data_IF_410131938155
#
_entry.id   IF_410131938155
#
_cell.length_a   1.000
_cell.length_b   1.000
_cell.length_c   1.000
_cell.angle_alpha   90.00
_cell.angle_beta   90.00
_cell.angle_gamma   90.00
#
_symmetry.space_group_name_H-M   'P 1'
#
loop_
_entity.id
_entity.type
_entity.pdbx_description
1 polymer ?
#
# COMPACT_ATOMS: atom_id res chain seq x y z
N UNK A 1 16.80 26.30 -14.39
CA UNK A 1 16.87 25.02 -14.31
C UNK A 1 15.43 24.51 -14.32
N UNK A 2 15.89 23.21 -15.05
CA UNK A 2 14.29 22.65 -15.25
C UNK A 2 14.64 21.41 -14.79
N UNK A 3 13.48 21.13 -13.87
CA UNK A 3 13.11 19.84 -12.72
C UNK A 3 12.41 19.16 -13.15
N UNK A 4 12.85 17.66 -13.60
CA UNK A 4 11.74 16.58 -13.72
C UNK A 4 11.23 15.77 -12.31
N UNK A 5 10.05 15.86 -11.88
CA UNK A 5 9.12 15.14 -11.22
C UNK A 5 9.27 13.81 -11.75
N UNK A 6 9.47 12.34 -10.55
CA UNK A 6 9.60 11.50 -10.36
C UNK A 6 8.34 10.81 -9.28
N UNK A 7 7.07 10.33 -9.95
CA UNK A 7 6.69 9.67 -8.76
C UNK A 7 6.64 8.28 -8.95
N UNK A 8 6.57 7.14 -7.86
CA UNK A 8 6.30 5.54 -7.87
C UNK A 8 4.68 5.43 -6.60
N UNK A 9 4.04 5.14 -6.90
CA UNK A 9 2.54 4.60 -5.71
C UNK A 9 2.80 3.51 -5.47
N UNK A 10 2.49 3.34 -4.35
CA UNK A 10 2.36 2.02 -3.81
C UNK A 10 0.47 2.06 -3.30
N UNK A 11 -0.25 1.41 -3.96
CA UNK A 11 -1.59 1.00 -4.12
C UNK A 11 -1.97 -0.36 -3.12
N UNK A 12 -2.47 0.41 -1.71
CA UNK A 12 -3.47 -1.02 -1.02
C UNK A 12 -4.85 -1.33 -1.37
N UNK A 13 -5.15 -2.15 -1.51
CA UNK A 13 -6.62 -2.75 -1.66
C UNK A 13 -7.16 -3.58 -0.96
N UNK A 14 -8.20 -3.44 -0.12
CA UNK A 14 -8.52 -4.47 0.45
C UNK A 14 -9.49 -5.44 -0.58
N UNK A 15 -9.46 -6.63 -0.39
CA UNK A 15 -10.22 -7.43 -0.96
C UNK A 15 -11.40 -7.73 -0.53
N UNK A 16 -12.51 -8.00 -1.48
CA UNK A 16 -14.20 -7.95 -0.67
C UNK A 16 -14.40 -9.44 -0.43
N UNK A 17 -13.76 -10.47 0.26
CA UNK A 17 -13.91 -11.49 0.67
C UNK A 17 -14.56 -11.55 1.89
N UNK A 18 -15.55 -12.26 2.34
CA UNK A 18 -16.26 -12.68 3.18
C UNK A 18 -15.40 -12.90 4.84
N UNK A 19 -14.17 -13.31 4.49
CA UNK A 19 -13.28 -13.36 5.79
C UNK A 19 -11.71 -13.42 5.24
N UNK A 20 -11.47 -13.63 6.84
CA UNK A 20 -9.94 -12.78 6.29
C UNK A 20 -8.85 -13.80 5.63
N UNK A 21 -7.80 -13.32 5.47
CA UNK A 21 -6.65 -14.01 4.76
C UNK A 21 -6.32 -15.39 4.98
N UNK A 22 -5.97 -15.08 6.77
CA UNK A 22 -5.52 -16.54 7.43
C UNK A 22 -6.54 -17.15 8.24
N UNK A 23 -7.72 -16.54 8.61
CA UNK A 23 -8.57 -16.82 9.62
C UNK A 23 -10.05 -16.30 8.97
N UNK A 24 -11.06 -17.30 9.97
CA UNK A 24 -12.45 -17.27 9.60
C UNK A 24 -13.40 -16.37 9.82
N UNK A 25 -12.60 -15.45 10.64
CA UNK A 25 -13.36 -14.63 11.35
C UNK A 25 -14.11 -13.19 10.00
N UNK A 26 -14.76 -12.58 9.88
CA UNK A 26 -15.55 -11.95 9.06
C UNK A 26 -14.61 -10.27 8.53
N UNK A 27 -15.14 -10.40 7.50
CA UNK A 27 -14.42 -8.83 7.32
C UNK A 27 -15.34 -7.46 6.89
N UNK A 28 -16.61 -7.49 7.71
CA UNK A 28 -17.37 -7.04 7.43
C UNK A 28 -17.11 -5.30 8.08
N UNK A 29 -17.44 -4.17 7.47
CA UNK A 29 -16.98 -3.01 8.33
C UNK A 29 -17.77 -2.76 8.63
N UNK A 30 -17.37 -1.38 9.90
CA UNK A 30 -18.61 -1.17 11.16
C UNK A 30 -18.92 -1.64 12.38
N UNK A 31 -18.29 -3.01 12.29
CA UNK A 31 -18.67 -4.37 13.31
C UNK A 31 -18.31 -3.20 14.64
N UNK A 32 -18.81 -3.49 15.70
CA UNK A 32 -18.20 -3.20 17.09
C UNK A 32 -16.81 -3.50 17.26
N UNK A 33 -15.90 -2.95 17.97
CA UNK A 33 -14.34 -3.02 18.11
C UNK A 33 -14.55 -4.03 18.24
N UNK A 34 -13.02 -4.86 18.24
CA UNK A 34 -13.18 -6.91 18.30
C UNK A 34 -13.95 -7.48 18.54
N UNK A 35 -14.65 -7.46 17.62
CA UNK A 35 -16.20 -8.52 17.23
C UNK A 35 -15.71 -9.28 16.48
N UNK A 36 -14.69 -9.00 15.24
CA UNK A 36 -15.02 -9.79 13.79
C UNK A 36 -13.39 -10.33 13.72
N UNK A 37 -12.91 -11.22 15.32
CA UNK A 37 -10.98 -11.50 15.58
C UNK A 37 -11.44 -12.91 15.69
N UNK A 38 -10.00 -13.49 15.03
CA UNK A 38 -10.14 -15.06 15.50
C UNK A 38 -8.70 -15.05 16.29
N UNK A 39 -8.68 -16.08 16.69
CA UNK A 39 -7.07 -16.01 17.65
C UNK A 39 -6.07 -15.92 16.70
N UNK A 40 -5.93 -16.41 15.50
CA UNK A 40 -5.05 -16.27 14.48
C UNK A 40 -4.61 -15.27 14.40
N UNK A 41 -5.95 -14.05 14.10
CA UNK A 41 -5.61 -12.46 13.99
C UNK A 41 -4.66 -11.85 15.38
N UNK A 42 -5.06 -12.35 16.25
CA UNK A 42 -4.59 -12.23 17.65
C UNK A 42 -2.96 -12.81 17.90
N UNK A 43 -2.70 -13.42 16.93
CA UNK A 43 -1.37 -14.78 16.92
C UNK A 43 -1.38 -15.23 18.17
N UNK A 44 -2.36 -15.44 19.15
CA UNK A 44 -2.14 -16.85 20.08
C UNK A 44 -1.31 -18.09 19.69
N UNK A 45 -0.41 -18.41 20.89
CA UNK A 45 0.21 -19.80 20.90
C UNK A 45 -0.36 -20.78 20.62
N UNK A 46 -0.24 -21.43 19.14
CA UNK A 46 -0.29 -22.84 18.83
C UNK A 46 -1.48 -22.34 17.93
N UNK A 47 -1.94 -21.62 17.47
CA UNK A 47 -2.54 -21.11 16.03
C UNK A 47 -1.58 -21.22 14.34
N UNK A 48 -2.61 -21.79 13.64
CA UNK A 48 -2.01 -22.14 12.30
C UNK A 48 -2.88 -20.87 11.05
N UNK A 49 -2.51 -20.35 10.68
CA UNK A 49 -3.03 -19.81 9.60
C UNK A 49 -3.57 -20.24 8.11
N UNK A 50 -4.66 -20.47 8.12
CA UNK A 50 -5.31 -20.80 6.67
C UNK A 50 -5.55 -20.25 5.47
N UNK A 51 -5.06 -19.93 4.34
CA UNK A 51 -4.95 -19.54 3.36
C UNK A 51 -6.33 -19.27 2.88
N UNK A 52 -7.10 -18.08 2.50
CA UNK A 52 -8.41 -17.84 1.64
C UNK A 52 -8.27 -17.54 0.21
N UNK A 53 -8.99 -18.92 -0.12
CA UNK A 53 -8.54 -19.32 -1.96
C UNK A 53 -9.23 -17.88 -2.37
N UNK A 54 -10.57 -17.15 -2.13
CA UNK A 54 -11.38 -16.18 -2.76
C UNK A 54 -10.34 -14.86 -3.08
N UNK A 55 -9.49 -14.85 -1.96
CA UNK A 55 -7.92 -13.73 -1.86
C UNK A 55 -7.29 -13.90 -3.42
N UNK A 56 -6.76 -14.98 -3.65
CA UNK A 56 -6.04 -15.55 -4.56
C UNK A 56 -7.10 -15.15 -5.97
N UNK A 57 -8.25 -15.91 -6.09
CA UNK A 57 -8.36 -15.59 -6.91
C UNK A 57 -9.03 -14.16 -7.92
N UNK A 58 -9.16 -13.17 -6.30
CA UNK A 58 -9.50 -12.03 -6.87
C UNK A 58 -8.02 -10.97 -7.18
N UNK A 59 -6.52 -11.59 -6.59
CA UNK A 59 -5.30 -11.38 -7.22
C UNK A 59 -5.40 -11.57 -8.53
N UNK A 60 -5.37 -12.82 -8.98
CA UNK A 60 -5.19 -13.40 -10.09
C UNK A 60 -5.87 -12.65 -11.50
N UNK A 61 -7.07 -12.08 -10.97
CA UNK A 61 -8.84 -11.31 -12.00
C UNK A 61 -7.91 -9.87 -11.72
N UNK A 62 -7.25 -9.41 -11.26
CA UNK A 62 -6.62 -8.40 -10.90
C UNK A 62 -4.85 -8.35 -11.89
N UNK A 63 -4.53 -9.41 -11.76
CA UNK A 63 -3.25 -9.63 -12.93
C UNK A 63 -3.55 -9.93 -14.36
N UNK A 64 -4.63 -10.33 -14.48
CA UNK A 64 -5.16 -10.98 -15.39
C UNK A 64 -5.68 -9.85 -16.67
N UNK A 65 -6.23 -8.85 -15.58
CA UNK A 65 -6.81 -7.92 -16.16
C UNK A 65 -5.60 -6.53 -16.59
N UNK A 66 -4.79 -6.58 -16.41
CA UNK A 66 -3.51 -5.48 -16.76
C UNK A 66 -2.29 -6.31 -17.10
N UNK A 67 -2.96 -7.42 -17.80
CA UNK A 67 -1.65 -8.38 -18.57
C UNK A 67 -0.84 -8.51 -17.84
N UNK A 68 -0.48 -8.84 -16.75
CA UNK A 68 0.37 -9.58 -15.87
C UNK A 68 0.72 -10.91 -15.84
N UNK A 69 2.16 -11.10 -15.45
CA UNK A 69 2.47 -12.57 -15.75
C UNK A 69 1.84 -13.19 -14.06
N UNK A 70 1.06 -14.31 -13.91
CA UNK A 70 0.41 -15.14 -12.58
C UNK A 70 1.70 -16.25 -12.30
N UNK A 71 2.17 -15.74 -11.18
CA UNK A 71 3.31 -17.07 -10.86
C UNK A 71 2.28 -18.19 -10.41
N UNK A 72 2.89 -19.17 -11.04
CA UNK A 72 2.13 -20.61 -10.97
C UNK A 72 2.48 -20.54 -9.53
N UNK A 73 3.64 -20.37 -8.63
CA UNK A 73 4.02 -20.69 -7.16
C UNK A 73 4.16 -19.66 -6.26
N UNK A 74 3.49 -19.28 -5.68
CA UNK A 74 3.54 -17.84 -4.84
C UNK A 74 3.61 -18.78 -3.22
N UNK A 75 4.86 -17.85 -2.40
CA UNK A 75 5.76 -18.31 -1.28
C UNK A 75 4.97 -16.51 -0.42
N UNK A 76 4.61 -17.28 0.80
CA UNK A 76 4.28 -16.11 2.02
C UNK A 76 5.28 -16.36 3.03
N UNK A 77 5.98 -14.94 3.41
CA UNK A 77 6.71 -14.33 3.89
C UNK A 77 6.04 -13.66 5.26
N UNK A 78 7.54 -13.76 6.16
CA UNK A 78 6.96 -12.87 7.27
C UNK A 78 7.96 -11.50 7.07
N UNK A 79 6.94 -10.44 7.35
CA UNK A 79 7.52 -9.38 7.80
C UNK A 79 7.52 -8.77 8.98
N UNK A 80 8.70 -8.85 9.52
CA UNK A 80 8.83 -8.63 10.84
C UNK A 80 8.58 -6.90 11.18
N UNK A 81 8.04 -6.54 12.09
CA UNK A 81 7.49 -5.20 12.86
C UNK A 81 6.82 -5.36 14.21
N UNK A 82 7.03 -4.08 14.59
CA UNK A 82 6.28 -4.44 16.17
C UNK A 82 5.76 -3.01 16.09
N UNK A 83 3.84 -3.33 15.92
CA UNK A 83 2.94 -1.99 16.45
C UNK A 83 1.79 -2.72 17.03
N UNK A 84 1.60 -2.02 18.24
CA UNK A 84 0.10 -2.82 19.52
C UNK A 84 -1.01 -3.33 18.15
N UNK A 85 -1.60 -2.89 17.07
CA UNK A 85 -2.01 -3.21 16.18
C UNK A 85 -1.59 -4.26 15.44
N UNK A 86 -0.62 -4.82 15.40
CA UNK A 86 -0.40 -6.19 14.81
C UNK A 86 0.02 -7.02 15.82
N UNK A 87 -0.29 -7.90 16.61
CA UNK A 87 -0.36 -8.51 17.71
C UNK A 87 0.62 -9.25 17.85
N UNK A 88 0.80 -10.29 16.06
CA UNK A 88 1.61 -11.52 16.21
C UNK A 88 2.82 -10.69 16.20
N UNK A 89 3.70 -9.68 16.00
CA UNK A 89 5.05 -9.04 15.63
C UNK A 89 5.37 -9.27 14.42
N UNK A 90 4.38 -9.32 13.32
CA UNK A 90 5.32 -9.79 12.00
C UNK A 90 3.46 -9.71 11.06
N UNK A 91 3.94 -9.01 9.84
CA UNK A 91 2.75 -9.29 8.89
C UNK A 91 3.06 -10.47 7.93
N UNK A 92 2.35 -11.51 7.75
CA UNK A 92 2.32 -12.15 6.74
C UNK A 92 1.77 -11.74 5.25
N UNK A 93 3.04 -11.56 4.36
CA UNK A 93 3.16 -11.38 3.01
C UNK A 93 4.23 -11.67 1.95
N UNK A 94 3.88 -11.20 1.20
CA UNK A 94 4.76 -11.89 -0.29
C UNK A 94 5.59 -11.45 -0.69
N UNK A 95 7.23 -11.64 -0.53
CA UNK A 95 8.45 -10.78 -0.83
C UNK A 95 8.94 -11.11 -2.36
N UNK A 96 9.66 -12.70 -1.95
CA UNK A 96 10.36 -13.13 -3.15
C UNK A 96 9.55 -13.41 -4.16
N UNK A 97 8.30 -14.56 -4.04
CA UNK A 97 7.57 -15.11 -5.01
C UNK A 97 5.95 -14.15 -5.01
N UNK A 98 5.71 -13.34 -5.36
CA UNK A 98 4.66 -12.61 -5.28
C UNK A 98 3.46 -13.10 -6.40
N UNK A 99 2.58 -13.10 -6.12
CA UNK A 99 1.43 -13.62 -6.97
C UNK A 99 0.93 -13.28 -8.21
N UNK A 100 1.23 -11.95 -8.84
CA UNK A 100 1.40 -10.71 -9.96
C UNK A 100 2.61 -10.51 -10.01
N UNK A 101 3.13 -10.42 -11.42
CA UNK A 101 4.59 -9.51 -11.88
C UNK A 101 4.24 -8.72 -13.17
N UNK A 102 5.02 -7.71 -12.77
CA UNK A 102 5.10 -6.53 -14.02
C UNK A 102 3.22 -6.65 -14.79
N UNK A 103 2.87 -6.10 -15.77
CA UNK A 103 1.46 -5.68 -16.36
C UNK A 103 1.30 -4.06 -16.41
N UNK A 104 0.55 -3.39 -16.69
CA UNK A 104 0.11 -1.83 -16.96
C UNK A 104 -0.72 -1.17 -16.98
N UNK A 105 -1.03 -0.21 -16.67
CA UNK A 105 -2.49 0.37 -16.64
C UNK A 105 -2.34 1.96 -17.36
N UNK A 106 -3.07 2.08 -18.51
CA UNK A 106 -3.19 3.38 -18.90
C UNK A 106 -3.74 4.06 -18.24
N UNK A 107 -3.42 5.44 -18.48
CA UNK A 107 -3.95 6.62 -18.14
C UNK A 107 -4.11 7.63 -18.66
N UNK A 108 -5.41 8.75 -18.83
CA UNK A 108 -5.24 10.31 -19.63
C UNK A 108 -5.68 10.98 -19.00
N UNK A 109 -4.77 12.01 -19.61
CA UNK A 109 -4.68 13.21 -19.02
C UNK A 109 -4.40 14.38 -20.22
N UNK A 110 -4.97 15.34 -19.89
CA UNK A 110 -5.67 16.21 -21.17
C UNK A 110 -5.26 15.86 -22.47
N UNK A 111 -6.19 14.77 -23.10
CA UNK A 111 -6.09 13.57 -24.10
C UNK A 111 -4.65 13.35 -24.55
N UNK A 112 -4.26 13.12 -23.36
CA UNK A 112 -2.72 12.17 -23.37
C UNK A 112 -3.03 10.75 -22.97
N UNK A 113 -2.79 9.66 -23.77
CA UNK A 113 -2.67 8.12 -22.82
C UNK A 113 -1.23 8.21 -22.39
N UNK A 114 -1.21 7.59 -21.32
CA UNK A 114 -0.01 6.82 -21.07
C UNK A 114 -0.14 5.61 -20.54
N UNK A 115 1.18 4.87 -20.36
CA UNK A 115 0.93 3.17 -20.15
C UNK A 115 1.61 3.47 -18.85
N UNK A 116 1.60 3.70 -17.72
CA UNK A 116 2.14 3.22 -16.04
C UNK A 116 2.62 1.52 -16.17
N UNK A 117 3.70 0.96 -16.27
CA UNK A 117 4.08 -0.15 -15.55
C UNK A 117 4.14 -0.39 -14.27
N UNK A 118 3.82 -1.70 -13.92
CA UNK A 118 3.53 -2.23 -12.87
C UNK A 118 4.66 -3.23 -12.66
N UNK A 119 5.34 -3.19 -11.03
CA UNK A 119 6.40 -3.83 -10.51
C UNK A 119 5.72 -5.11 -10.40
N UNK A 120 4.93 -5.71 -9.57
CA UNK A 120 4.31 -6.60 -8.85
C UNK A 120 2.91 -6.23 -8.27
N UNK A 121 2.20 -6.98 -8.36
CA UNK A 121 1.02 -7.09 -7.34
C UNK A 121 0.99 -8.34 -5.90
N UNK A 122 0.99 -8.27 -4.78
CA UNK A 122 1.13 -9.52 -3.86
C UNK A 122 0.28 -9.21 -2.63
N UNK A 123 -0.05 -10.37 -2.04
CA UNK A 123 -1.21 -10.59 -1.29
C UNK A 123 -0.34 -10.48 0.43
N UNK A 124 -0.81 -9.76 0.89
CA UNK A 124 -1.02 -9.42 2.48
C UNK A 124 -1.78 -9.40 3.44
N UNK A 125 -1.89 -9.55 4.84
CA UNK A 125 -2.84 -9.12 5.45
C UNK A 125 -2.88 -7.94 6.11
N UNK A 126 -3.75 -7.11 6.40
CA UNK A 126 -3.85 -5.34 6.87
C UNK A 126 -3.85 -6.36 8.61
N UNK A 127 -3.12 -4.82 9.08
CA UNK A 127 -3.08 -4.61 10.17
C UNK A 127 -4.59 -4.58 11.27
N UNK A 128 -4.57 -4.22 12.79
CA UNK A 128 -5.24 -3.45 13.18
C UNK A 128 -5.40 -1.78 13.11
N UNK A 129 -6.16 -1.67 13.87
CA UNK A 129 -6.02 -0.22 14.42
C UNK A 129 -6.04 0.32 15.30
N UNK A 130 -5.32 1.15 15.68
CA UNK A 130 -4.86 2.29 17.10
C UNK A 130 -5.58 3.42 17.16
N UNK A 131 -6.36 3.38 17.79
CA UNK A 131 -7.15 4.26 18.38
C UNK A 131 -6.45 5.25 19.45
N UNK A 132 -5.80 6.83 19.40
CA UNK A 132 -5.32 7.28 20.41
C UNK A 132 -6.51 8.99 20.72
N UNK A 133 -7.42 9.27 20.12
CA UNK A 133 -8.27 9.97 20.54
C UNK A 133 -9.01 10.36 21.43
N UNK A 134 -9.78 9.12 21.51
CA UNK A 134 -10.79 8.70 22.08
C UNK A 134 -10.73 8.33 23.40
N UNK A 135 -9.69 8.44 24.39
CA UNK A 135 -9.41 7.63 25.63
C UNK A 135 -8.19 8.52 26.20
N UNK A 136 -8.06 9.39 27.05
CA UNK A 136 -7.00 9.96 27.73
C UNK A 136 -6.11 9.09 28.16
N UNK A 137 -5.08 9.12 28.00
CA UNK A 137 -3.63 8.27 28.37
C UNK A 137 -3.62 7.24 27.98
N UNK A 138 -4.23 6.77 27.48
CA UNK A 138 -4.43 5.43 26.71
C UNK A 138 -4.61 5.53 24.72
N UNK A 139 -4.05 4.11 24.52
CA UNK A 139 -4.20 4.00 23.05
C UNK A 139 -5.31 2.30 23.24
N UNK A 140 -6.67 2.62 22.37
CA UNK A 140 -7.50 1.48 22.27
C UNK A 140 -6.96 1.16 20.75
N UNK A 141 -7.20 -0.77 20.87
CA UNK A 141 -6.56 -1.37 19.98
C UNK A 141 -8.43 -2.43 19.40
N UNK A 142 -8.70 -1.82 18.09
CA UNK A 142 -9.11 -2.38 17.38
C UNK A 142 -8.78 -3.37 16.26
N UNK A 143 -9.04 -5.43 16.58
CA UNK A 143 -8.23 -5.90 15.60
C UNK A 143 -9.29 -6.15 14.51
N UNK A 144 -10.36 -6.04 14.38
CA UNK A 144 -11.59 -6.18 13.46
C UNK A 144 -10.69 -6.39 12.13
N UNK A 145 -10.59 -5.12 11.97
CA UNK A 145 -9.23 -5.37 10.49
C UNK A 145 -7.65 -6.20 10.02
N UNK A 146 -7.71 -6.60 11.32
CA UNK A 146 -6.64 -6.94 11.40
C UNK A 146 -6.75 -8.54 10.62
N UNK A 147 -5.50 -9.06 9.52
CA UNK A 147 -5.88 -10.02 8.72
C UNK A 147 -6.61 -10.04 7.66
N UNK A 148 -7.29 -8.67 7.59
CA UNK A 148 -8.24 -8.54 6.47
C UNK A 148 -7.39 -8.90 4.92
N UNK A 149 -7.63 -9.58 3.68
CA UNK A 149 -6.97 -9.35 2.94
C UNK A 149 -6.54 -8.09 1.82
N UNK A 150 -5.25 -8.09 2.06
CA UNK A 150 -4.60 -6.66 0.87
C UNK A 150 -4.27 -7.23 -0.55
N UNK A 151 -4.54 -6.78 -1.46
CA UNK A 151 -3.53 -6.74 -2.82
C UNK A 151 -2.63 -5.69 -2.49
N UNK A 152 -1.03 -5.50 -2.52
CA UNK A 152 -0.41 -4.48 -2.26
C UNK A 152 0.01 -4.22 -4.02
N UNK A 153 -0.20 -2.83 -4.82
CA UNK A 153 0.22 -2.83 -5.81
C UNK A 153 1.23 -1.84 -6.27
N UNK A 154 2.68 -2.00 -6.75
CA UNK A 154 3.87 -1.30 -6.39
C UNK A 154 3.51 -0.76 -8.34
N UNK A 155 3.87 0.48 -8.87
CA UNK A 155 3.75 1.04 -9.90
C UNK A 155 5.64 1.03 -10.11
N UNK A 156 5.76 1.25 -11.37
CA UNK A 156 6.78 1.96 -11.64
C UNK A 156 7.13 3.27 -11.37
N UNK A 157 8.39 3.94 -11.07
CA UNK A 157 8.43 5.28 -10.91
C UNK A 157 8.45 6.03 -12.46
N UNK A 158 7.26 6.19 -12.79
CA UNK A 158 7.32 6.45 -14.71
C UNK A 158 5.97 7.08 -14.14
N UNK A 159 5.37 7.81 -13.05
CA UNK A 159 4.50 9.11 -13.20
C UNK A 159 5.53 10.15 -13.14
N UNK A 160 4.89 11.57 -13.92
CA UNK A 160 5.48 12.81 -13.74
C UNK A 160 4.90 14.09 -13.07
N UNK A 161 3.64 13.77 -12.82
CA UNK A 161 3.05 14.89 -12.09
C UNK A 161 1.89 14.49 -11.20
N UNK A 162 1.57 15.20 -10.12
CA UNK A 162 0.16 14.88 -9.35
C UNK A 162 -1.29 14.97 -10.31
N UNK A 163 -1.31 15.20 -11.30
CA UNK A 163 -2.55 14.69 -12.22
C UNK A 163 -2.18 13.41 -12.87
N UNK A 164 -1.44 13.19 -13.33
CA UNK A 164 -1.08 11.28 -13.75
C UNK A 164 -1.27 10.63 -12.32
N UNK A 165 -0.92 11.14 -11.32
CA UNK A 165 -0.87 10.66 -10.03
C UNK A 165 -2.45 10.38 -10.06
N UNK A 166 -3.54 11.21 -9.86
CA UNK A 166 -4.94 10.74 -9.62
C UNK A 166 -5.24 10.61 -10.70
N UNK A 167 -4.53 10.63 -11.96
CA UNK A 167 -5.69 9.70 -13.11
C UNK A 167 -5.37 8.06 -12.92
N UNK A 168 -3.72 7.76 -12.35
CA UNK A 168 -3.24 6.27 -12.14
C UNK A 168 -4.77 6.09 -10.97
N UNK A 169 -4.49 6.64 -10.17
CA UNK A 169 -5.28 6.45 -8.91
C UNK A 169 -6.69 5.72 -9.28
N UNK A 170 -7.47 7.13 -10.38
CA UNK A 170 -8.70 6.72 -10.59
C UNK A 170 -8.97 5.41 -11.57
N UNK A 171 -8.09 5.44 -12.32
CA UNK A 171 -8.05 3.80 -12.93
C UNK A 171 -7.73 2.80 -12.65
N UNK A 172 -6.91 2.86 -11.12
CA UNK A 172 -6.90 1.68 -10.31
C UNK A 172 -8.20 1.43 -9.66
N UNK A 173 -8.94 2.57 -9.07
CA UNK A 173 -10.61 2.46 -8.19
C UNK A 173 -11.13 2.09 -9.38
N UNK A 174 -11.35 2.39 -10.80
CA UNK A 174 -12.52 1.84 -11.86
C UNK A 174 -12.05 -0.03 -11.94
N UNK A 175 -10.92 -0.41 -12.05
CA UNK A 175 -10.29 -1.13 -12.22
C UNK A 175 -10.98 -2.25 -11.46
N UNK A 176 -10.33 -2.59 -10.04
CA UNK A 176 -10.62 -2.91 -9.05
C UNK A 176 -11.87 -2.91 -8.42
N UNK A 177 -12.96 -2.06 -8.77
CA UNK A 177 -14.49 -2.06 -8.26
C UNK A 177 -15.26 -2.93 -9.82
N UNK A 178 -15.23 -2.27 -10.67
CA UNK A 178 -15.68 -3.03 -12.07
C UNK A 178 -15.03 -4.91 -12.17
N UNK A 179 -14.04 -4.58 -11.32
CA UNK A 179 -13.70 -6.93 -11.35
C UNK A 179 -13.94 -7.13 -10.08
N UNK A 180 -14.91 -6.11 -9.83
CA UNK A 180 -15.38 -7.28 -8.08
C UNK A 180 -14.48 -7.24 -7.22
N UNK A 181 -13.21 -7.13 -7.47
CA UNK A 181 -11.94 -7.30 -6.62
C UNK A 181 -11.99 -6.36 -5.08
N UNK A 182 -12.87 -5.29 -4.92
CA UNK A 182 -12.69 -4.38 -3.84
C UNK A 182 -13.64 -3.66 -4.14
N UNK A 183 -14.41 -2.60 -2.87
CA UNK A 183 -15.10 -1.83 -3.22
C UNK A 183 -14.53 -0.18 -3.47
N UNK A 184 -13.20 -0.20 -3.59
CA UNK A 184 -12.49 1.00 -3.77
C UNK A 184 -12.96 2.08 -2.78
N UNK A 185 -13.28 2.20 -1.48
CA UNK A 185 -13.66 2.86 -0.69
C UNK A 185 -12.52 3.50 0.20
N UNK A 186 -11.96 4.80 -0.67
CA UNK A 186 -10.60 5.38 -0.13
C UNK A 186 -11.29 5.71 2.08
N UNK A 187 -12.33 6.41 2.15
CA UNK A 187 -12.83 6.95 3.60
C UNK A 187 -12.50 5.93 4.16
N UNK A 188 -12.85 4.34 3.94
CA UNK A 188 -13.10 3.67 4.72
C UNK A 188 -11.70 2.75 4.80
N UNK A 189 -10.75 3.23 4.02
CA UNK A 189 -9.51 2.74 3.88
C UNK A 189 -10.04 1.52 2.97
N UNK A 190 -10.36 1.15 2.10
CA UNK A 190 -10.46 0.14 1.65
C UNK A 190 -9.57 0.19 0.05
N UNK A 191 -9.39 1.26 -0.37
CA UNK A 191 -8.22 1.92 -1.19
C UNK A 191 -7.50 3.12 -0.86
N UNK A 192 -5.91 2.26 -0.65
CA UNK A 192 -5.26 3.29 0.25
C UNK A 192 -4.10 3.63 -0.74
N UNK A 193 -3.46 4.39 -1.03
CA UNK A 193 -2.36 5.16 -1.59
C UNK A 193 -1.21 5.54 -1.08
N UNK A 194 -0.19 5.45 -1.37
CA UNK A 194 1.42 6.05 -0.48
C UNK A 194 2.13 6.23 -1.86
N UNK A 195 2.58 7.75 -1.83
CA UNK A 195 3.32 8.46 -3.06
C UNK A 195 4.63 8.55 -2.66
N UNK A 196 5.83 7.79 -3.40
CA UNK A 196 7.22 7.79 -3.28
C UNK A 196 7.82 8.99 -4.57
N UNK A 197 7.80 10.53 -3.99
CA UNK A 197 7.73 11.32 -4.74
C UNK A 197 9.27 11.89 -4.99
N UNK A 198 10.24 11.87 -6.29
CA UNK A 198 11.56 12.46 -6.47
C UNK A 198 12.01 13.77 -7.20
N UNK A 199 12.80 14.55 -7.04
CA UNK A 199 13.20 15.33 -8.12
C UNK A 199 14.40 15.17 -8.35
N UNK A 200 14.41 14.90 -9.89
CA UNK A 200 15.91 15.44 -10.72
C UNK A 200 15.82 16.43 -11.37
N UNK A 201 17.45 16.63 -12.05
CA UNK A 201 17.58 17.53 -13.46
C UNK A 201 16.97 17.25 -14.50
N UNK A 202 16.15 17.59 -15.21
CA UNK A 202 15.74 17.24 -16.67
C UNK A 202 16.65 15.91 -17.34
N UNK A 203 17.98 16.16 -17.25
CA UNK A 203 18.64 15.46 -18.08
C UNK A 203 19.79 14.66 -17.41
N UNK A 204 19.59 14.28 -16.17
CA UNK A 204 19.74 13.29 -15.11
C UNK A 204 19.52 12.13 -15.03
N UNK A 205 20.27 11.08 -15.63
CA UNK A 205 20.18 9.68 -15.66
C UNK A 205 19.39 9.08 -14.40
N UNK A 206 20.63 9.17 -12.93
CA UNK A 206 19.77 8.79 -12.09
C UNK A 206 18.85 9.35 -11.20
N UNK A 207 18.14 8.73 -10.00
CA UNK A 207 16.63 9.23 -9.55
C UNK A 207 17.32 10.14 -8.81
N UNK A 208 16.42 11.02 -8.42
CA UNK A 208 17.05 12.20 -7.17
C UNK A 208 16.16 11.22 -6.05
N UNK A 209 17.01 11.57 -4.54
CA UNK A 209 15.99 11.15 -3.43
C UNK A 209 14.74 11.52 -3.40
N UNK A 210 14.65 10.07 -3.12
CA UNK A 210 12.46 10.16 -2.49
C UNK A 210 11.93 10.00 -1.23
N UNK A 211 10.69 10.83 -1.08
CA UNK A 211 10.24 11.24 0.43
C UNK A 211 9.25 10.19 -0.29
N UNK A 212 8.72 9.67 0.78
CA UNK A 212 7.13 8.81 0.80
C UNK A 212 6.25 9.54 1.99
N UNK A 213 4.81 9.90 1.32
CA UNK A 213 3.77 10.49 1.58
C UNK A 213 3.02 9.41 2.05
N UNK A 214 2.50 9.91 2.89
CA UNK A 214 1.50 8.53 3.70
C UNK A 214 0.14 9.92 3.76
N UNK A 215 -0.87 8.94 4.54
CA UNK A 215 -2.02 9.60 5.11
C UNK A 215 -2.90 10.55 3.66
N UNK A 216 -3.04 9.85 2.43
CA UNK A 216 -3.53 10.79 1.36
C UNK A 216 -4.47 10.14 0.93
N UNK A 217 -5.18 9.91 1.76
CA UNK A 217 -7.19 9.47 1.94
C UNK A 217 -8.04 9.82 0.75
N UNK A 218 -7.85 10.68 -0.29
CA UNK A 218 -8.84 10.76 -1.58
C UNK A 218 -7.66 11.51 -2.18
N UNK A 219 -8.56 11.49 -3.59
CA UNK A 219 -7.85 11.92 -4.77
C UNK A 219 -7.20 13.27 -4.96
N UNK A 220 -8.25 14.11 -3.94
CA UNK A 220 -7.47 15.58 -3.49
C UNK A 220 -6.51 15.36 -3.20
N UNK A 221 -6.46 14.91 -2.13
CA UNK A 221 -5.27 14.99 -1.02
C UNK A 221 -3.90 14.33 -1.86
N UNK A 222 -4.12 13.27 -2.58
CA UNK A 222 -3.03 12.73 -3.21
C UNK A 222 -2.47 14.20 -4.60
N UNK A 223 -3.33 14.58 -5.00
CA UNK A 223 -2.85 15.65 -5.84
C UNK A 223 -2.12 16.85 -5.09
N UNK A 224 -2.70 16.99 -4.06
CA UNK A 224 -2.43 18.49 -2.98
C UNK A 224 -1.04 17.99 -2.60
N UNK A 225 -1.04 17.11 -1.79
CA UNK A 225 0.08 16.07 -1.10
C UNK A 225 1.29 16.46 -1.75
N UNK A 226 1.26 15.60 -3.13
CA UNK A 226 2.31 15.51 -4.37
C UNK A 226 2.96 16.62 -4.65
N UNK A 227 1.79 17.55 -5.06
CA UNK A 227 2.37 19.11 -5.63
C UNK A 227 2.83 20.33 -4.54
N UNK A 228 2.60 19.74 -3.24
CA UNK A 228 3.46 20.52 -1.79
C UNK A 228 5.06 19.43 -2.19
N UNK A 229 5.07 18.37 -1.78
CA UNK A 229 6.33 17.34 -1.81
C UNK A 229 7.49 17.93 -2.99
N UNK A 230 6.61 18.39 -4.10
CA UNK A 230 7.51 19.04 -5.42
C UNK A 230 8.32 20.18 -5.25
N UNK A 231 7.19 20.83 -4.79
CA UNK A 231 7.76 22.16 -4.51
C UNK A 231 9.08 22.32 -3.04
N UNK A 232 8.17 21.51 -2.52
CA UNK A 232 9.24 21.52 -1.11
C UNK A 232 10.92 20.88 -1.51
N UNK A 233 10.83 19.66 -2.22
CA UNK A 233 12.21 19.83 -2.60
C UNK A 233 12.89 20.36 -3.68
N UNK A 234 12.16 21.13 -4.80
CA UNK A 234 12.52 22.05 -5.74
C UNK A 234 13.24 23.07 -4.88
N UNK A 235 12.55 23.27 -4.14
CA UNK A 235 12.97 24.93 -3.11
C UNK A 235 14.30 24.49 -2.32
N UNK A 236 14.72 23.20 -1.89
CA UNK A 236 15.70 22.72 -1.07
C UNK A 236 17.06 22.73 -1.89
N UNK A 237 15.90 21.98 -3.42
CA UNK A 237 17.85 21.53 -4.29
C UNK A 237 18.01 22.76 -4.68
N UNK A 238 17.20 24.11 -5.11
CA UNK A 238 17.58 25.58 -5.56
C UNK A 238 18.26 25.83 -4.56
N UNK A 239 18.15 25.66 -3.26
CA UNK A 239 19.20 26.34 -1.99
C UNK A 239 20.25 25.67 -1.81
N UNK A 240 20.70 24.93 -2.68
CA UNK A 240 22.09 24.03 -2.64
C UNK A 240 21.82 22.80 -1.44
N UNK A 241 21.00 22.55 -0.61
CA UNK A 241 20.46 21.50 0.04
C UNK A 241 20.44 20.06 -0.57
N UNK A 242 20.48 18.82 0.37
CA UNK A 242 20.43 17.66 0.00
C UNK A 242 18.78 17.04 0.66
N UNK A 243 17.94 16.88 -0.63
CA UNK A 243 16.70 16.14 -0.03
C UNK A 243 17.07 14.90 0.83
N UNK A 244 16.93 15.00 1.74
CA UNK A 244 16.62 13.69 2.84
C UNK A 244 15.59 12.37 2.55
N UNK A 245 16.07 11.24 2.63
CA UNK A 245 14.87 9.79 2.37
C UNK A 245 14.54 9.93 3.40
N UNK A 246 13.14 10.34 3.48
CA UNK A 246 12.00 10.25 4.72
C UNK A 246 10.39 10.09 4.45
N UNK A 247 10.16 8.60 5.65
CA UNK A 247 8.23 9.36 5.46
C UNK A 247 7.96 10.68 6.12
N UNK A 248 6.55 11.21 5.45
CA UNK A 248 6.11 12.16 5.72
C UNK A 248 4.81 11.92 5.71
N UNK A 249 4.19 12.38 6.53
CA UNK A 249 2.55 12.34 6.65
C UNK A 249 2.22 14.19 5.90
N UNK A 250 0.67 13.95 5.17
CA UNK A 250 0.22 14.87 4.75
C UNK A 250 -0.85 15.10 5.60
N UNK A 251 -0.59 16.59 6.07
CA UNK A 251 -1.73 17.24 6.80
C UNK A 251 -2.85 18.38 6.15
N UNK A 252 -3.90 17.62 5.97
CA UNK A 252 -5.16 18.12 5.06
C UNK A 252 -5.45 19.21 5.54
N UNK A 253 -5.59 19.64 6.89
CA UNK A 253 -5.90 21.09 7.64
C UNK A 253 -5.23 22.23 7.09
N UNK A 254 -3.14 21.74 7.15
CA UNK A 254 -2.57 22.80 6.94
C UNK A 254 -2.20 23.13 5.13
N UNK A 255 -2.81 21.93 5.00
CA UNK A 255 -2.03 21.65 3.78
C UNK A 255 -0.57 21.85 3.23
N UNK A 256 -0.22 20.74 3.84
CA UNK A 256 1.67 20.51 4.32
C UNK A 256 1.74 18.95 4.36
N UNK A 257 3.11 18.64 4.08
CA UNK A 257 3.62 17.18 4.51
C UNK A 257 4.62 17.94 5.48
N UNK A 258 4.68 16.86 6.62
CA UNK A 258 5.68 17.22 7.52
C UNK A 258 6.22 16.07 8.34
N UNK A 259 7.46 15.59 7.97
CA UNK A 259 8.39 14.70 8.45
C UNK A 259 7.51 13.71 10.02
N UNK A 260 7.54 12.59 9.89
CA UNK A 260 6.94 11.26 10.58
C UNK A 260 8.59 11.47 11.49
N UNK A 261 8.00 11.23 12.83
CA UNK A 261 9.27 11.36 14.18
C UNK A 261 10.37 10.42 13.41
N UNK A 262 11.23 10.73 13.16
CA UNK A 262 12.57 9.97 12.63
C UNK A 262 13.37 9.32 13.95
N UNK A 263 12.87 7.85 14.04
CA UNK A 263 13.49 6.72 14.58
C UNK A 263 13.58 5.16 13.76
N UNK A 264 13.20 6.35 12.45
CA UNK A 264 13.16 4.63 11.42
C UNK A 264 14.32 5.47 10.83
N UNK A 265 15.34 4.02 10.88
CA UNK A 265 16.33 3.36 9.78
C UNK A 265 15.20 2.94 8.84
N UNK A 266 16.22 2.63 7.97
CA UNK A 266 15.47 1.56 6.75
C UNK A 266 15.02 0.21 8.00
N UNK A 267 13.98 -0.19 8.22
CA UNK A 267 13.75 -1.42 9.00
C UNK A 267 14.14 -2.62 8.35
N UNK A 268 15.44 -3.25 9.15
CA UNK A 268 15.22 -4.45 8.25
C UNK A 268 14.29 -5.26 9.16
N UNK A 269 13.38 -5.45 8.18
CA UNK A 269 12.29 -6.44 8.31
C UNK A 269 12.39 -7.99 8.56
N UNK A 270 13.43 -8.30 7.81
CA UNK A 270 14.35 -9.62 8.41
C UNK A 270 13.94 -10.59 7.87
N UNK A 271 12.92 -10.58 6.38
CA UNK A 271 11.76 -11.36 6.08
C UNK A 271 12.70 -12.82 5.83
N UNK A 272 11.82 -13.79 6.08
CA UNK A 272 11.72 -15.01 6.17
C UNK A 272 10.30 -15.68 5.11
N UNK A 273 10.82 -17.21 4.99
CA UNK A 273 9.18 -17.77 4.73
C UNK A 273 8.57 -17.99 5.80
N UNK A 274 6.83 -17.80 5.77
CA UNK A 274 6.28 -18.15 6.41
C UNK A 274 6.42 -19.42 6.95
N UNK A 275 6.83 -20.20 7.78
CA UNK A 275 7.17 -21.87 8.06
C UNK A 275 5.60 -22.71 8.28
N UNK A 276 4.17 -21.85 8.80
CA UNK A 276 3.22 -22.40 9.16
C UNK A 276 2.40 -22.51 7.98
N UNK A 277 2.67 -21.88 6.19
CA UNK A 277 2.16 -22.01 5.02
C UNK A 277 3.04 -22.95 4.10
N UNK A 278 2.72 -23.73 3.57
CA UNK A 278 3.19 -24.11 2.27
C UNK A 278 2.97 -23.47 0.95
N UNK A 279 4.14 -23.56 0.20
CA UNK A 279 3.76 -23.08 -1.18
C UNK A 279 2.28 -23.36 -1.20
N UNK A 280 1.94 -21.61 -2.50
CA UNK A 280 0.57 -21.91 -2.95
C UNK A 280 0.88 -21.88 -4.43
N UNK A 281 0.41 -23.43 -5.37
CA UNK A 281 0.59 -23.91 -6.60
C UNK A 281 -0.68 -23.92 -7.17
N UNK A 282 -0.78 -22.82 -8.11
CA UNK A 282 -1.93 -22.47 -9.04
C UNK A 282 -2.03 -23.41 -10.40
N UNK A 283 -2.86 -24.09 -10.63
CA UNK A 283 -2.88 -24.97 -11.54
C UNK A 283 -4.07 -24.79 -12.40
#
# INVERSE_FOLDING_TARGET
MIWETVIGLETHVQLSTKTKLFSRASTTFGASPNTNVNLVDCGLPGVLPSVNKEAFYKAIRFGMAIGAQINQTSIFDRKNYFYADLPKGYQITQMDLPIVLGGSIEITTNDLVKTINITRAHLEEDAGKSIHDEYDGFSAIDLNRAGTPLLEIVSEPEISSAKEAVAYMKAMHQLVTYLDVSDGNMAQGSLRCDANVSIRKKDDKELGTRAEIKNINSFKFIEKAINYEIKRQIKILENGEKVTQETRLYDSVKNETRPMRSKEFANDYRYFPEPDLLPVVIS
#
